data_IF_190536283104
#
_entry.id   IF_190536283104
#
_cell.length_a   1.000
_cell.length_b   1.000
_cell.length_c   1.000
_cell.angle_alpha   90.00
_cell.angle_beta   90.00
_cell.angle_gamma   90.00
#
_symmetry.space_group_name_H-M   'P 1'
#
loop_
_entity.id
_entity.type
_entity.pdbx_description
1 polymer ?
#
# COMPACT_ATOMS: atom_id res chain seq x y z
N UNK A 1 -6.73 25.50 -9.53
CA UNK A 1 -5.56 24.68 -9.02
C UNK A 1 -5.32 24.15 -8.08
N UNK A 2 -5.28 23.51 -6.79
CA UNK A 2 -5.00 23.37 -5.35
C UNK A 2 -3.23 24.34 -5.37
N UNK A 3 -3.33 25.17 -4.72
CA UNK A 3 -2.41 25.93 -4.11
C UNK A 3 -1.28 25.13 -3.35
N UNK A 4 -0.31 24.83 -3.79
CA UNK A 4 0.60 23.77 -3.46
C UNK A 4 1.33 24.28 -2.04
N UNK A 5 1.34 25.19 -1.43
CA UNK A 5 1.18 25.53 -0.43
C UNK A 5 0.41 25.71 0.75
N UNK A 6 -0.96 25.15 0.09
CA UNK A 6 -1.73 25.19 1.14
C UNK A 6 -2.08 23.44 1.47
N UNK A 7 -1.46 22.74 0.75
CA UNK A 7 -1.16 20.98 0.88
C UNK A 7 -0.33 20.39 2.49
N UNK A 8 -1.33 19.38 2.86
CA UNK A 8 -1.02 19.18 4.53
C UNK A 8 0.78 19.15 4.53
N UNK A 9 1.22 18.67 3.77
CA UNK A 9 2.77 18.25 3.84
C UNK A 9 3.10 20.08 3.99
N UNK A 10 3.17 20.74 2.96
CA UNK A 10 3.37 21.91 3.16
C UNK A 10 3.23 22.96 4.98
N UNK A 11 1.71 22.86 4.91
CA UNK A 11 1.69 23.41 6.57
C UNK A 11 2.63 22.60 7.67
N UNK A 12 3.15 21.47 7.84
CA UNK A 12 3.16 20.33 8.11
C UNK A 12 4.71 21.10 8.43
N UNK A 13 5.94 21.69 7.15
CA UNK A 13 7.32 21.57 7.30
C UNK A 13 6.95 23.45 7.97
N UNK A 14 5.76 24.50 7.32
CA UNK A 14 5.85 25.53 8.35
C UNK A 14 5.44 25.59 9.78
N UNK A 15 4.78 24.36 10.55
CA UNK A 15 4.81 24.03 11.83
C UNK A 15 6.30 23.71 12.07
N UNK A 16 7.25 23.47 11.66
CA UNK A 16 7.95 22.55 12.03
C UNK A 16 7.80 20.99 13.14
N UNK A 17 6.55 20.61 12.15
CA UNK A 17 6.03 19.19 12.75
C UNK A 17 7.05 18.04 12.71
N UNK A 18 7.11 17.35 14.28
CA UNK A 18 8.46 16.28 14.05
C UNK A 18 7.96 14.92 13.30
N UNK A 19 8.82 14.60 12.11
CA UNK A 19 8.73 13.10 11.42
C UNK A 19 9.15 12.47 12.10
N UNK A 20 10.15 11.93 13.23
CA UNK A 20 10.55 10.97 14.27
C UNK A 20 9.79 10.68 14.69
N UNK A 21 9.49 9.38 14.91
CA UNK A 21 8.71 8.58 16.03
C UNK A 21 7.00 8.86 15.76
N UNK A 22 6.64 9.25 14.39
CA UNK A 22 5.44 9.25 14.15
C UNK A 22 5.02 8.19 12.91
N UNK A 23 5.72 7.32 12.65
CA UNK A 23 5.12 6.37 11.97
C UNK A 23 4.10 5.76 12.20
N UNK A 24 3.31 4.93 12.12
CA UNK A 24 2.24 4.11 12.35
C UNK A 24 2.66 2.83 13.04
N UNK A 25 2.62 2.24 13.87
CA UNK A 25 2.81 1.05 14.77
C UNK A 25 2.10 -0.30 14.41
N UNK A 26 2.48 -0.74 13.09
CA UNK A 26 1.76 -1.50 12.17
C UNK A 26 2.96 -2.88 11.62
N UNK A 27 2.52 -3.83 12.64
CA UNK A 27 3.63 -4.77 12.62
C UNK A 27 3.19 -5.86 11.19
N UNK A 28 2.75 -5.99 10.24
CA UNK A 28 2.28 -6.56 8.75
C UNK A 28 1.46 -5.62 8.21
N UNK A 29 1.59 -5.38 7.40
CA UNK A 29 1.04 -4.94 5.74
C UNK A 29 0.45 -6.22 4.71
N UNK A 30 -1.02 -6.56 4.67
CA UNK A 30 -1.39 -6.78 3.91
C UNK A 30 -1.37 -6.04 2.67
N UNK A 31 -1.00 -6.53 0.94
CA UNK A 31 -0.75 -5.24 0.17
C UNK A 31 -1.77 -6.11 -0.74
N UNK A 32 -2.74 -5.41 -1.17
CA UNK A 32 -3.60 -6.37 -2.86
C UNK A 32 -3.39 -5.00 -3.56
N UNK A 33 -2.74 -5.91 -4.50
CA UNK A 33 -2.68 -4.70 -6.34
C UNK A 33 -4.30 -4.89 -7.12
N UNK A 34 -4.90 -3.49 -7.35
CA UNK A 34 -5.34 -3.08 -7.63
C UNK A 34 -5.11 -1.56 -8.53
N UNK A 35 -5.54 -1.98 -10.12
CA UNK A 35 -5.39 -1.04 -10.97
C UNK A 35 -6.24 0.35 -11.00
N UNK A 36 -7.37 0.01 -10.52
CA UNK A 36 -8.25 1.05 -10.98
C UNK A 36 -8.06 2.68 -9.94
N UNK A 37 -8.84 3.29 -10.10
CA UNK A 37 -9.00 4.56 -9.05
C UNK A 37 -9.54 4.28 -7.87
N UNK A 38 -8.87 4.57 -7.12
CA UNK A 38 -8.88 4.43 -5.26
C UNK A 38 -9.85 5.52 -4.75
N UNK A 39 -11.46 5.08 -4.63
CA UNK A 39 -12.05 6.19 -3.81
C UNK A 39 -11.27 6.48 -2.50
N UNK A 40 -12.15 7.62 -1.56
CA UNK A 40 -11.73 8.02 -0.30
C UNK A 40 -11.13 6.96 0.36
N UNK A 41 -12.07 5.81 0.52
CA UNK A 41 -11.82 4.38 1.41
C UNK A 41 -10.91 3.52 0.50
N UNK A 42 -9.88 3.07 0.33
CA UNK A 42 -9.38 2.61 -0.58
C UNK A 42 -9.43 1.14 -1.04
N UNK A 43 -10.38 0.70 0.18
CA UNK A 43 -10.94 -0.66 0.16
C UNK A 43 -12.63 -0.60 -0.27
N UNK A 44 -13.06 0.08 -0.74
CA UNK A 44 -14.09 0.26 -1.71
C UNK A 44 -14.16 0.47 -3.02
N UNK A 45 -12.91 0.30 -3.48
CA UNK A 45 -12.82 0.04 -4.85
C UNK A 45 -14.05 -0.81 -5.73
N UNK A 46 -13.79 -0.39 -7.03
CA UNK A 46 -14.68 -1.03 -8.00
C UNK A 46 -14.17 -2.07 -8.30
N UNK A 47 -14.45 -3.20 -8.09
CA UNK A 47 -13.94 -4.78 -8.77
C UNK A 47 -13.59 -5.37 -7.48
N UNK A 48 -13.82 -4.95 -6.29
CA UNK A 48 -12.94 -5.74 -5.04
C UNK A 48 -14.47 -6.50 -4.54
N UNK A 49 -14.80 -7.39 -4.20
CA UNK A 49 -16.05 -8.11 -4.15
C UNK A 49 -15.42 -7.64 -2.47
N UNK A 50 -17.10 -7.12 -1.55
CA UNK A 50 -17.08 -6.29 0.01
C UNK A 50 -17.41 -7.41 0.76
N UNK A 51 -17.66 -8.77 0.30
CA UNK A 51 -17.56 -10.48 1.42
C UNK A 51 -16.39 -10.41 1.61
N UNK A 52 -15.02 -10.56 0.46
CA UNK A 52 -14.10 -10.92 0.44
C UNK A 52 -13.08 -9.66 1.29
N UNK A 53 -13.52 -8.58 1.23
CA UNK A 53 -12.84 -7.31 2.07
C UNK A 53 -13.46 -7.50 3.11
N UNK A 54 -14.51 -7.32 3.70
CA UNK A 54 -14.87 -7.95 5.17
C UNK A 54 -14.38 -8.91 5.54
N UNK A 55 -13.76 -9.99 4.98
CA UNK A 55 -12.64 -11.07 5.62
C UNK A 55 -11.17 -10.48 5.73
N UNK A 56 -10.47 -9.66 4.77
CA UNK A 56 -9.21 -9.35 4.71
C UNK A 56 -9.20 -8.30 5.90
N UNK A 57 -10.51 -7.24 6.11
CA UNK A 57 -10.45 -6.47 7.33
C UNK A 57 -10.15 -7.16 8.68
N UNK A 58 -11.57 -8.42 8.70
CA UNK A 58 -11.30 -9.30 10.04
C UNK A 58 -9.72 -9.65 10.20
N UNK A 59 -9.50 -10.47 9.21
CA UNK A 59 -8.30 -10.97 9.30
C UNK A 59 -6.83 -9.96 9.46
N UNK A 60 -6.79 -8.98 9.21
CA UNK A 60 -5.78 -7.69 9.47
C UNK A 60 -5.84 -7.59 10.88
N UNK A 61 -6.91 -6.95 11.23
CA UNK A 61 -7.58 -6.96 12.41
C UNK A 61 -7.31 -7.59 13.51
N UNK A 62 -7.57 -8.48 13.38
CA UNK A 62 -6.85 -10.14 14.38
C UNK A 62 -5.22 -10.04 14.72
N UNK A 63 -4.49 -9.90 13.96
CA UNK A 63 -2.71 -9.80 14.02
C UNK A 63 -2.52 -8.41 13.85
N UNK A 64 -3.32 -7.28 14.17
CA UNK A 64 -2.82 -5.92 13.64
C UNK A 64 -2.45 -5.73 13.06
N UNK A 65 -2.59 -6.20 11.54
CA UNK A 65 -1.49 -5.47 10.59
C UNK A 65 -3.13 -4.40 9.76
N UNK A 66 -2.73 -4.35 8.55
CA UNK A 66 -3.31 -3.07 7.79
C UNK A 66 -3.46 -3.35 6.61
N UNK A 67 -4.25 -3.41 6.14
CA UNK A 67 -4.11 -3.63 4.04
C UNK A 67 -4.12 -2.39 3.32
N UNK A 68 -3.55 -2.59 2.45
CA UNK A 68 -3.09 -0.84 1.80
C UNK A 68 -3.41 -1.94 0.35
N UNK A 69 -4.15 -0.86 -0.82
CA UNK A 69 -3.97 -1.41 -2.43
C UNK A 69 -2.39 -0.64 -2.31
N UNK A 70 -2.07 -1.14 -3.62
CA UNK A 70 -0.61 -1.02 -4.10
C UNK A 70 -1.00 -1.49 -5.79
N UNK A 71 -0.22 -0.59 -6.66
CA UNK A 71 0.10 -0.65 -8.14
C UNK A 71 1.18 -0.45 -8.99
N UNK A 72 1.47 -0.48 -10.00
CA UNK A 72 3.05 -0.61 -10.57
C UNK A 72 2.43 0.95 -10.63
N UNK A 73 3.96 2.12 -10.52
CA UNK A 73 3.71 3.61 -11.09
C UNK A 73 3.45 3.54 -12.68
N UNK A 74 2.49 4.56 -13.69
CA UNK A 74 1.96 4.28 -14.53
C UNK A 74 0.89 3.61 -15.12
N UNK A 75 0.62 2.72 -13.83
CA UNK A 75 -0.68 1.85 -13.90
C UNK A 75 -0.44 0.52 -15.05
N UNK A 76 0.86 0.31 -14.74
CA UNK A 76 0.93 -1.11 -15.49
C UNK A 76 0.81 -1.85 -15.13
N UNK A 77 -0.33 -3.29 -15.69
CA UNK A 77 -0.89 -4.00 -15.45
C UNK A 77 -0.13 -5.00 -16.24
N UNK A 78 -0.02 -6.56 -16.05
CA UNK A 78 0.55 -7.85 -16.20
C UNK A 78 -0.48 -7.80 -17.34
N UNK A 79 -0.40 -8.23 -18.77
CA UNK A 79 -1.21 -9.12 -20.06
C UNK A 79 -1.81 -9.65 -19.56
N UNK A 80 -1.42 -11.42 -18.23
CA UNK A 80 -1.89 -11.83 -18.41
C UNK A 80 -3.69 -11.25 -17.32
N UNK A 81 -3.73 -10.67 -16.66
CA UNK A 81 -4.73 -10.09 -15.77
C UNK A 81 -4.30 -10.41 -14.35
N UNK A 82 -3.31 -11.00 -14.29
CA UNK A 82 -3.47 -11.61 -12.68
C UNK A 82 -2.14 -10.50 -12.17
N UNK A 83 -2.50 -10.32 -10.93
CA UNK A 83 -2.41 -9.26 -10.02
C UNK A 83 -1.91 -9.34 -8.72
N UNK A 84 -1.05 -9.05 -8.12
CA UNK A 84 0.33 -9.25 -6.83
C UNK A 84 -0.92 -9.47 -5.79
N UNK A 85 -0.32 -10.33 -4.47
CA UNK A 85 -0.98 -9.76 -3.28
C UNK A 85 0.45 -10.24 -2.37
N UNK A 86 0.66 -9.06 -1.24
CA UNK A 86 1.76 -9.74 -0.29
C UNK A 86 1.60 -9.42 1.32
N UNK A 87 2.28 -10.39 1.91
CA UNK A 87 2.41 -10.30 3.49
C UNK A 87 3.28 -9.37 3.48
N UNK A 88 3.78 -8.26 4.05
CA UNK A 88 4.76 -7.98 4.72
C UNK A 88 5.16 -8.12 6.05
N UNK A 89 5.68 -8.73 6.68
CA UNK A 89 5.92 -8.59 8.39
C UNK A 89 7.46 -7.33 8.11
N UNK A 90 7.48 -6.49 8.61
CA UNK A 90 8.06 -5.51 8.75
C UNK A 90 9.06 -5.26 10.05
N UNK A 91 8.39 -5.94 11.16
CA UNK A 91 9.31 -6.16 12.43
C UNK A 91 10.52 -7.37 12.13
N UNK A 92 10.21 -8.12 11.13
CA UNK A 92 11.50 -9.49 10.62
C UNK A 92 11.94 -9.23 9.42
N UNK A 93 11.30 -7.77 8.65
CA UNK A 93 12.08 -7.24 7.40
C UNK A 93 12.22 -8.97 5.86
N UNK A 94 10.25 -9.60 6.31
CA UNK A 94 9.98 -10.30 5.52
C UNK A 94 8.77 -9.99 4.62
N UNK A 95 8.95 -10.42 3.28
CA UNK A 95 7.64 -10.19 2.95
C UNK A 95 7.66 -11.98 2.15
N UNK A 96 5.85 -12.11 1.65
CA UNK A 96 5.76 -13.37 1.31
C UNK A 96 4.56 -12.82 0.41
N UNK A 97 5.07 -13.29 -1.58
CA UNK A 97 4.00 -12.58 -2.10
C UNK A 97 3.42 -14.14 -3.04
N UNK A 98 2.51 -13.69 -3.34
CA UNK A 98 1.47 -13.87 -4.25
C UNK A 98 0.58 -13.78 -5.54
N UNK A 99 -0.59 -14.26 -5.91
CA UNK A 99 -1.22 -13.77 -6.70
C UNK A 99 -2.48 -14.31 -6.86
N UNK A 100 -3.41 -13.27 -7.44
CA UNK A 100 -4.87 -13.84 -7.23
C UNK A 100 -5.24 -12.82 -8.92
N UNK A 101 -6.47 -13.78 -9.45
CA UNK A 101 -7.61 -13.30 -10.05
C UNK A 101 -8.33 -13.45 -9.83
N UNK A 102 -9.30 -13.72 -9.15
CA UNK A 102 -10.39 -13.71 -8.29
C UNK A 102 -10.71 -13.16 -6.85
N UNK A 103 -11.63 -12.37 -6.40
CA UNK A 103 -11.82 -11.89 -5.10
C UNK A 103 -11.27 -13.09 -4.77
N UNK A 104 -11.69 -14.28 -4.05
CA UNK A 104 -11.49 -15.96 -3.65
C UNK A 104 -9.97 -16.03 -3.31
N UNK A 105 -9.42 -15.67 -4.42
CA UNK A 105 -8.13 -15.85 -4.21
C UNK A 105 -7.52 -15.25 -3.25
N UNK A 106 -7.67 -13.81 -2.90
CA UNK A 106 -6.80 -13.48 -1.40
C UNK A 106 -7.19 -13.52 0.00
N UNK A 107 -8.33 -15.04 0.14
CA UNK A 107 -8.57 -15.77 0.85
C UNK A 107 -7.64 -16.46 1.43
N UNK A 108 -5.90 -16.59 0.46
CA UNK A 108 -4.88 -16.96 0.99
C UNK A 108 -3.94 -16.37 1.21
N UNK A 109 -4.06 -14.98 1.21
CA UNK A 109 -3.10 -13.81 1.77
C UNK A 109 -4.08 -13.84 3.36
N UNK A 110 -5.05 -13.86 3.92
CA UNK A 110 -5.75 -14.43 5.36
C UNK A 110 -4.83 -15.20 5.82
N UNK A 111 -4.83 -16.48 5.42
CA UNK A 111 -4.06 -17.44 5.87
C UNK A 111 -2.49 -17.23 6.39
N UNK A 112 -1.86 -16.83 5.41
CA UNK A 112 -0.32 -15.99 5.58
C UNK A 112 0.13 -15.07 6.03
N UNK A 113 -1.48 -14.22 6.58
CA UNK A 113 -1.39 -13.55 7.54
C UNK A 113 -0.97 -13.69 9.04
N UNK A 114 -1.16 -15.04 9.13
CA UNK A 114 -1.06 -16.02 10.51
C UNK A 114 0.36 -17.01 10.65
N UNK A 115 0.76 -16.70 9.44
CA UNK A 115 2.18 -17.36 9.30
C UNK A 115 3.09 -16.79 10.36
N UNK A 116 4.12 -17.88 10.39
CA UNK A 116 5.84 -17.37 10.76
C UNK A 116 6.28 -16.86 10.26
N UNK A 117 6.91 -16.03 10.02
CA UNK A 117 7.49 -15.30 8.50
C UNK A 117 8.95 -15.76 8.25
N UNK A 118 9.28 -16.69 9.38
CA UNK A 118 10.74 -17.30 9.38
C UNK A 118 10.11 -19.12 8.34
N UNK A 119 8.95 -18.78 8.21
CA UNK A 119 8.58 -20.47 7.32
C UNK A 119 8.92 -19.72 6.09
N UNK A 120 8.85 -21.09 4.83
CA UNK A 120 8.94 -21.44 3.44
C UNK A 120 8.45 -20.33 3.14
N UNK A 121 8.28 -19.87 1.64
CA UNK A 121 8.08 -18.85 0.79
C UNK A 121 8.17 -17.46 1.20
N UNK A 122 8.67 -16.87 2.30
CA UNK A 122 8.95 -16.16 2.87
C UNK A 122 10.71 -15.45 2.29
N UNK A 123 10.62 -14.41 1.88
CA UNK A 123 11.75 -13.83 1.50
C UNK A 123 12.43 -12.45 1.97
N UNK A 124 13.60 -11.97 1.82
CA UNK A 124 14.16 -10.61 2.26
C UNK A 124 13.77 -9.56 1.99
N UNK A 125 12.98 -9.83 -0.12
CA UNK A 125 13.00 -8.81 -1.30
C UNK A 125 12.06 -7.58 -0.40
N UNK A 126 12.65 -6.82 -0.88
CA UNK A 126 12.07 -5.02 -0.60
C UNK A 126 10.74 -4.68 -1.20
N UNK A 127 10.21 -3.85 -1.13
CA UNK A 127 8.77 -3.07 -1.89
C UNK A 127 8.75 -1.46 -0.97
N UNK A 128 9.13 -1.11 -1.86
CA UNK A 128 9.15 0.52 -1.73
C UNK A 128 7.66 0.99 -2.09
N UNK A 129 7.24 1.12 -0.86
CA UNK A 129 5.89 1.51 -0.99
C UNK A 129 5.71 3.77 -0.97
N UNK A 130 5.03 3.90 -2.22
CA UNK A 130 5.03 5.25 -2.14
C UNK A 130 3.50 5.77 -2.13
N UNK A 131 2.91 6.39 -1.22
CA UNK A 131 1.34 7.09 -1.34
C UNK A 131 1.02 7.89 -2.45
N UNK A 132 0.31 7.15 -3.22
CA UNK A 132 -0.27 8.14 -4.12
C UNK A 132 -1.80 8.53 -4.12
N UNK A 133 -2.74 8.39 -3.42
CA UNK A 133 -3.76 8.11 -2.71
C UNK A 133 -4.62 9.98 -3.03
N UNK A 134 -4.25 10.42 -3.94
CA UNK A 134 -5.16 12.02 -4.43
C UNK A 134 -6.75 11.98 -3.71
N UNK A 135 -7.48 10.95 -3.75
CA UNK A 135 -8.66 11.19 -3.27
C UNK A 135 -8.67 11.28 -1.64
N UNK A 136 -7.91 10.70 -0.69
CA UNK A 136 -7.63 10.78 -0.01
C UNK A 136 -6.57 11.72 0.59
N UNK A 137 -5.87 11.97 0.06
CA UNK A 137 -5.02 13.60 0.25
C UNK A 137 -4.44 13.83 -0.82
N UNK A 138 -4.72 15.41 -1.42
CA UNK A 138 -3.98 15.98 -2.64
C UNK A 138 -2.67 15.74 -2.87
N UNK A 139 -2.02 16.10 -1.80
CA UNK A 139 -0.69 16.42 -1.77
C UNK A 139 0.03 15.04 -1.55
N UNK A 140 -0.67 13.39 -1.81
CA UNK A 140 -0.26 12.03 -2.03
C UNK A 140 -0.21 11.95 -3.65
N UNK A 141 -1.17 12.51 -4.18
CA UNK A 141 -1.10 12.46 -5.34
C UNK A 141 -0.09 13.55 -6.19
N UNK A 142 -0.16 14.38 -5.97
CA UNK A 142 1.19 15.73 -6.13
C UNK A 142 2.39 15.48 -6.48
N UNK A 143 2.57 15.26 -5.34
CA UNK A 143 4.12 14.92 -4.91
C UNK A 143 4.32 13.19 -4.99
N UNK A 144 3.53 12.25 -4.43
CA UNK A 144 3.57 11.23 -4.56
C UNK A 144 4.09 10.81 -5.77
N UNK A 145 2.91 10.99 -6.92
CA UNK A 145 3.37 10.22 -8.00
C UNK A 145 4.63 10.86 -8.77
N UNK A 146 5.32 11.60 -8.92
CA UNK A 146 6.33 12.05 -9.86
C UNK A 146 7.59 11.15 -8.81
N UNK A 147 7.34 11.03 -7.54
CA UNK A 147 8.34 10.62 -6.61
C UNK A 147 8.19 9.03 -7.03
N UNK A 148 7.46 8.05 -7.28
CA UNK A 148 7.10 6.64 -7.57
C UNK A 148 7.73 6.47 -9.01
N UNK A 149 7.43 7.53 -9.66
CA UNK A 149 7.96 7.46 -11.11
C UNK A 149 9.41 7.38 -11.08
N UNK A 150 10.29 8.47 -10.82
CA UNK A 150 11.34 8.56 -10.84
C UNK A 150 12.10 7.30 -9.78
N UNK A 151 11.79 6.84 -8.76
CA UNK A 151 12.73 5.98 -8.21
C UNK A 151 12.13 4.26 -9.17
N UNK A 152 10.78 4.25 -9.41
CA UNK A 152 10.83 3.00 -10.28
C UNK A 152 11.72 2.68 -11.73
N UNK A 153 12.27 3.95 -12.07
CA UNK A 153 13.47 4.09 -13.29
C UNK A 153 15.06 3.98 -12.85
N UNK A 154 14.81 3.44 -11.38
CA UNK A 154 16.15 3.14 -10.98
C UNK A 154 16.14 1.85 -9.81
N UNK A 155 14.63 1.83 -9.60
CA UNK A 155 14.80 0.39 -8.38
C UNK A 155 13.33 -0.33 -9.16
N UNK A 156 14.17 -1.09 -10.44
CA UNK A 156 13.26 -1.78 -11.58
C UNK A 156 12.45 -2.73 -10.10
N UNK A 157 11.02 -3.03 -10.90
CA UNK A 157 10.14 -3.84 -9.89
C UNK A 157 9.89 -4.09 -8.62
N UNK A 158 10.43 -2.64 -7.60
CA UNK A 158 10.36 -2.92 -6.30
C UNK A 158 9.14 -2.05 -5.62
N UNK A 159 9.24 -1.00 -7.00
CA UNK A 159 8.81 0.43 -6.48
C UNK A 159 6.92 0.13 -7.03
N UNK A 160 6.03 0.07 -6.00
CA UNK A 160 4.45 0.55 -6.01
C UNK A 160 4.14 2.07 -5.49
N UNK A 161 2.85 2.41 -6.19
CA UNK A 161 2.37 3.49 -5.77
C UNK A 161 1.33 2.70 -4.94
N UNK A 162 0.70 3.44 -3.70
CA UNK A 162 0.37 2.80 -2.75
C UNK A 162 -0.93 3.43 -2.04
N UNK A 163 -2.00 2.95 -1.81
CA UNK A 163 -3.44 4.00 -0.79
C UNK A 163 -2.87 4.52 -0.06
N UNK A 164 -3.53 5.11 0.85
CA UNK A 164 -3.08 5.74 2.14
C UNK A 164 -2.53 5.13 3.09
N UNK A 165 -1.57 5.40 3.71
CA UNK A 165 -0.27 4.59 4.74
C UNK A 165 -0.79 4.91 6.02
N UNK A 166 -1.50 6.32 6.45
CA UNK A 166 -1.52 6.96 7.49
C UNK A 166 -0.12 8.20 7.33
N UNK A 167 -0.55 8.91 8.72
CA UNK A 167 0.16 10.31 8.50
C UNK A 167 0.00 11.07 7.40
N UNK A 168 -0.83 12.16 7.72
CA UNK A 168 -1.66 12.57 6.05
C UNK A 168 -0.37 14.16 6.30
N UNK A 169 0.64 14.61 7.46
CA UNK A 169 1.22 15.25 6.96
C UNK A 169 2.86 14.94 6.14
N UNK A 170 3.25 13.61 6.06
CA UNK A 170 3.84 13.66 6.06
C UNK A 170 4.17 13.03 4.43
N UNK A 171 3.44 13.42 3.27
CA UNK A 171 3.71 13.18 2.00
C UNK A 171 5.81 13.75 1.65
N UNK A 172 5.75 13.01 0.62
CA UNK A 172 7.13 13.28 -0.16
C UNK A 172 7.43 14.50 -0.70
#
# INVERSE_FOLDING_TARGET
MADLDDLCAARARERSDPLIGTALHVRRFLLVEHQGPWPFHALESEGLDPDVVARLVAATREVGARTILIRRPGRRSEASGRRAWAVADVENGRIRWGAWTDAADLLEACAVLREDSGGPGWSDEAAVLVCAHGRHDTCCAVRGRPVAAALADRLVDVVWECSHVGGDRFAA
#
